data_IF_853827518615
#
_entry.id   IF_853827518615
#
_cell.length_a   1.000
_cell.length_b   1.000
_cell.length_c   1.000
_cell.angle_alpha   90.00
_cell.angle_beta   90.00
_cell.angle_gamma   90.00
#
_symmetry.space_group_name_H-M   'P 1'
#
loop_
_entity.id
_entity.type
_entity.pdbx_description
1 polymer ?
#
# COMPACT_ATOMS: atom_id res chain seq x y z
N UNK A 1 13.20 -18.82 -6.45
CA UNK A 1 13.71 -20.09 -6.08
C UNK A 1 12.64 -20.73 -5.45
N UNK A 2 12.03 -20.63 -4.63
CA UNK A 2 10.88 -21.12 -3.94
C UNK A 2 9.04 -20.59 -4.88
N UNK A 3 8.82 -21.08 -5.64
CA UNK A 3 7.37 -20.68 -5.97
C UNK A 3 6.79 -21.93 -5.70
N UNK A 4 5.62 -21.38 -4.46
CA UNK A 4 4.65 -22.63 -3.78
C UNK A 4 3.43 -22.45 -5.26
N UNK A 5 3.79 -23.50 -6.15
CA UNK A 5 1.79 -23.66 -6.69
C UNK A 5 1.36 -23.86 -6.32
N UNK A 6 1.05 -22.91 -5.51
CA UNK A 6 -0.56 -22.62 -4.51
C UNK A 6 -1.23 -22.19 -5.94
N UNK A 7 -2.15 -23.22 -6.59
CA UNK A 7 -3.26 -22.81 -7.62
C UNK A 7 -4.39 -21.65 -7.05
N UNK A 8 -4.43 -21.30 -7.33
CA UNK A 8 -5.81 -20.15 -7.16
C UNK A 8 -6.68 -20.90 -6.06
N UNK A 9 -7.53 -20.55 -5.21
CA UNK A 9 -8.45 -21.70 -4.52
C UNK A 9 -9.75 -20.75 -4.47
N UNK A 10 -10.84 -21.26 -4.28
CA UNK A 10 -12.03 -20.18 -3.91
C UNK A 10 -11.91 -20.19 -2.58
N UNK A 11 -11.33 -18.79 -2.32
CA UNK A 11 -11.17 -17.89 -0.60
C UNK A 11 -12.88 -17.66 -0.56
N UNK A 12 -13.32 -17.65 0.80
CA UNK A 12 -13.93 -16.63 1.33
C UNK A 12 -13.93 -15.23 1.03
N UNK A 13 -13.08 -14.79 1.43
CA UNK A 13 -12.56 -13.56 1.20
C UNK A 13 -11.13 -13.09 0.74
N UNK A 14 -10.88 -12.32 -0.19
CA UNK A 14 -10.32 -12.06 -0.82
C UNK A 14 -9.31 -10.52 -0.51
N UNK A 15 -8.25 -10.99 -0.22
CA UNK A 15 -6.98 -9.99 0.59
C UNK A 15 -6.64 -8.92 -0.75
N UNK A 16 -6.88 -7.56 -0.30
CA UNK A 16 -6.44 -6.22 -1.12
C UNK A 16 -5.01 -5.88 -0.15
N UNK A 17 -4.25 -5.50 -0.88
CA UNK A 17 -3.17 -5.14 0.02
C UNK A 17 -3.14 -3.85 -0.81
N UNK A 18 -2.78 -2.73 0.30
CA UNK A 18 -2.70 -1.61 -0.77
C UNK A 18 -0.79 -0.64 0.11
N UNK A 19 -0.22 -0.89 -0.64
CA UNK A 19 1.13 -0.69 -0.39
C UNK A 19 1.81 0.83 -1.13
N UNK A 20 3.12 0.62 -0.58
CA UNK A 20 3.79 2.05 -1.17
C UNK A 20 4.79 2.79 -0.22
N UNK A 21 5.73 3.56 -0.79
CA UNK A 21 6.15 4.00 0.46
C UNK A 21 4.95 5.15 1.43
N UNK A 22 5.30 4.95 2.46
CA UNK A 22 4.45 6.16 3.74
C UNK A 22 4.29 7.35 3.22
N UNK A 23 3.06 7.49 3.36
CA UNK A 23 2.49 9.10 2.96
C UNK A 23 2.34 9.71 1.34
N UNK A 24 2.57 8.01 0.58
CA UNK A 24 1.82 7.97 -0.85
C UNK A 24 0.59 8.37 -1.14
N UNK A 25 -0.28 8.25 -0.26
CA UNK A 25 -1.73 8.22 -0.21
C UNK A 25 -2.31 6.78 -0.13
N UNK A 26 -1.84 5.73 0.39
CA UNK A 26 -2.28 4.57 0.75
C UNK A 26 -3.37 4.74 1.55
N UNK A 27 -3.90 5.89 2.87
CA UNK A 27 -4.97 5.67 3.04
C UNK A 27 -5.96 6.36 2.43
N UNK A 28 -5.76 6.57 1.47
CA UNK A 28 -6.86 7.57 0.75
C UNK A 28 -7.46 6.38 0.03
N UNK A 29 -6.67 5.52 -0.93
CA UNK A 29 -7.12 4.80 -1.21
C UNK A 29 -8.19 3.44 -0.89
N UNK A 30 -7.32 3.57 0.52
CA UNK A 30 -8.62 2.33 1.35
C UNK A 30 -9.38 2.70 1.77
N UNK A 31 -9.36 4.41 2.04
CA UNK A 31 -10.39 5.07 2.68
C UNK A 31 -11.72 4.98 1.03
N UNK A 32 -11.10 5.05 -0.54
CA UNK A 32 -12.01 4.93 -1.24
C UNK A 32 -12.30 3.42 -1.28
N UNK A 33 -11.59 2.95 -1.34
CA UNK A 33 -12.03 1.26 -1.87
C UNK A 33 -13.18 0.23 -0.49
N UNK A 34 -12.72 1.13 0.96
CA UNK A 34 -14.16 0.65 2.06
C UNK A 34 -14.94 1.61 2.01
N UNK A 35 -15.83 2.10 0.82
CA UNK A 35 -16.59 2.82 1.24
C UNK A 35 -17.54 2.06 0.05
N UNK A 36 -17.11 0.91 -0.73
CA UNK A 36 -17.63 0.16 -1.38
C UNK A 36 -18.25 -0.95 -0.57
N UNK A 37 -19.66 -1.31 -1.17
CA UNK A 37 -20.09 -2.22 0.11
C UNK A 37 -19.63 -3.66 0.17
N UNK A 38 -18.73 -4.06 -0.84
CA UNK A 38 -17.90 -5.34 -0.90
C UNK A 38 -17.11 -5.67 -0.14
N UNK A 39 -16.38 -4.70 0.05
CA UNK A 39 -14.64 -4.08 1.27
C UNK A 39 -14.71 -3.99 1.98
N UNK A 40 -14.26 -4.24 3.42
CA UNK A 40 -13.56 -4.22 4.47
C UNK A 40 -12.58 -3.56 4.99
N UNK A 41 -12.32 -2.55 5.38
CA UNK A 41 -11.28 -1.88 5.44
C UNK A 41 -10.61 -1.92 7.08
N UNK A 42 -9.45 -2.56 6.70
CA UNK A 42 -8.84 -3.24 7.93
C UNK A 42 -7.82 -2.30 8.28
N UNK A 43 -7.63 -1.89 7.62
CA UNK A 43 -5.89 -0.50 8.15
C UNK A 43 -4.80 -1.68 8.42
N UNK A 44 -3.72 -0.87 9.00
CA UNK A 44 -2.59 -1.21 8.88
C UNK A 44 -2.46 -2.93 9.91
N UNK A 45 -2.32 -3.90 9.38
CA UNK A 45 -2.23 -5.24 9.99
C UNK A 45 -1.03 -5.75 9.76
N UNK A 46 -0.61 -5.90 11.14
CA UNK A 46 0.81 -6.59 11.37
C UNK A 46 1.46 -8.00 10.72
N UNK A 47 0.32 -8.56 10.49
CA UNK A 47 0.83 -10.21 10.18
C UNK A 47 1.99 -10.10 9.18
N UNK A 48 1.87 -9.79 7.84
CA UNK A 48 3.56 -9.97 7.50
C UNK A 48 4.09 -9.76 7.97
N UNK A 49 4.83 -8.55 8.39
CA UNK A 49 6.11 -8.17 8.84
C UNK A 49 6.10 -9.07 10.28
N UNK A 50 5.49 -10.09 10.86
CA UNK A 50 5.78 -10.47 11.88
C UNK A 50 6.07 -12.16 11.17
N UNK A 51 5.61 -12.51 9.73
CA UNK A 51 6.31 -13.73 9.11
C UNK A 51 7.37 -12.66 7.95
N UNK A 52 7.50 -12.22 7.36
CA UNK A 52 8.32 -11.44 6.67
C UNK A 52 9.41 -11.45 6.95
N UNK A 53 9.42 -10.80 8.02
CA UNK A 53 10.86 -10.54 8.72
C UNK A 53 11.90 -12.02 8.81
N UNK A 54 11.25 -12.91 9.78
CA UNK A 54 11.98 -14.20 8.99
C UNK A 54 11.79 -15.12 7.90
N UNK A 55 11.45 -14.67 6.99
CA UNK A 55 11.87 -15.31 5.17
C UNK A 55 12.83 -14.36 5.01
N UNK A 56 12.68 -12.61 4.83
CA UNK A 56 13.55 -11.60 4.63
C UNK A 56 14.66 -12.03 5.05
N UNK A 57 14.96 -12.41 6.16
CA UNK A 57 16.64 -12.79 6.50
C UNK A 57 16.86 -13.65 6.49
N UNK A 58 16.36 -14.77 5.73
CA UNK A 58 16.91 -16.17 5.75
C UNK A 58 16.83 -16.81 6.57
N UNK A 59 16.41 -16.88 8.15
CA UNK A 59 16.53 -17.50 9.21
C UNK A 59 15.92 -18.83 9.43
N UNK A 60 14.94 -19.04 8.35
CA UNK A 60 14.49 -19.83 7.93
C UNK A 60 14.15 -20.80 6.99
N UNK A 61 14.90 -22.31 6.54
CA UNK A 61 14.34 -23.08 5.40
C UNK A 61 12.90 -22.75 5.57
N UNK A 62 12.73 -22.02 4.09
CA UNK A 62 11.03 -21.98 3.31
C UNK A 62 10.58 -23.30 3.12
N UNK A 63 10.08 -23.84 3.94
CA UNK A 63 9.29 -25.13 3.40
C UNK A 63 8.09 -24.85 3.08
N UNK A 64 7.65 -25.97 2.02
CA UNK A 64 5.77 -25.54 1.57
C UNK A 64 5.19 -25.80 2.67
N UNK A 65 5.66 -26.64 3.74
CA UNK A 65 4.30 -27.04 5.11
C UNK A 65 4.53 -25.69 5.75
N UNK A 66 5.88 -24.87 5.81
CA UNK A 66 5.66 -23.09 6.51
C UNK A 66 5.10 -22.74 5.99
N UNK A 67 5.10 -22.56 4.94
CA UNK A 67 4.51 -21.51 3.80
C UNK A 67 3.12 -21.44 3.42
N UNK A 68 2.68 -22.96 3.49
CA UNK A 68 0.83 -23.28 4.00
C UNK A 68 0.28 -22.65 5.48
N UNK A 69 1.70 -22.99 6.25
CA UNK A 69 1.51 -22.54 7.98
C UNK A 69 0.81 -21.35 7.67
N UNK A 70 2.16 -20.34 7.61
CA UNK A 70 1.49 -18.75 7.54
C UNK A 70 0.54 -18.50 6.26
N UNK A 71 -0.31 -18.96 5.23
CA UNK A 71 -1.33 -18.82 4.58
C UNK A 71 -2.60 -19.02 5.37
N UNK A 72 -2.45 -20.26 5.67
CA UNK A 72 -3.69 -20.62 6.40
C UNK A 72 -3.98 -19.62 8.03
N UNK A 73 -3.04 -18.98 8.14
CA UNK A 73 -3.26 -18.16 9.82
C UNK A 73 -3.64 -16.94 9.13
N UNK A 74 -2.73 -16.58 7.64
CA UNK A 74 -3.47 -15.48 7.60
C UNK A 74 -4.69 -15.09 7.33
N UNK A 75 -5.39 -16.28 6.48
CA UNK A 75 -6.54 -16.51 6.15
C UNK A 75 -7.58 -16.34 6.85
N UNK A 76 -7.17 -17.27 8.32
CA UNK A 76 -7.89 -17.23 9.76
C UNK A 76 -7.62 -15.86 9.95
N UNK A 77 -7.05 -15.10 10.30
CA UNK A 77 -6.82 -13.74 10.49
C UNK A 77 -8.01 -12.84 9.91
N UNK A 78 -7.97 -12.75 8.94
CA UNK A 78 -8.84 -11.81 8.06
C UNK A 78 -10.16 -12.47 8.09
N UNK A 79 -10.24 -13.77 7.96
CA UNK A 79 -11.89 -14.03 8.38
C UNK A 79 -12.68 -13.62 9.64
N UNK A 80 -11.75 -13.81 10.55
CA UNK A 80 -12.00 -12.72 12.24
C UNK A 80 -12.09 -11.44 11.83
N UNK A 81 -11.61 -10.81 10.92
CA UNK A 81 -12.01 -9.13 10.46
C UNK A 81 -13.26 -9.03 10.05
N UNK A 82 -13.54 -9.74 9.11
CA UNK A 82 -14.67 -9.75 8.68
C UNK A 82 -15.85 -11.06 7.84
N UNK A 83 -16.70 -11.48 8.42
CA UNK A 83 -17.09 -12.43 7.47
C UNK A 83 -17.96 -12.54 6.55
N UNK A 84 -18.71 -11.21 5.95
CA UNK A 84 -19.50 -10.92 5.58
C UNK A 84 -19.40 -9.50 3.86
N UNK A 85 -18.12 -9.29 3.83
CA UNK A 85 -17.23 -9.23 2.73
C UNK A 85 -16.36 -9.82 2.73
N UNK A 86 -16.80 -9.83 1.09
CA UNK A 86 -15.95 -10.38 -0.51
C UNK A 86 -14.33 -9.91 -0.10
N UNK A 87 -14.19 -8.96 -0.02
CA UNK A 87 -13.28 -8.09 0.09
C UNK A 87 -12.18 -7.47 1.15
N UNK A 88 -11.59 -7.95 2.05
CA UNK A 88 -10.71 -6.96 3.01
C UNK A 88 -9.59 -6.62 2.85
N UNK A 89 -9.08 -5.24 3.32
CA UNK A 89 -7.92 -4.32 2.75
C UNK A 89 -6.57 -4.76 3.73
N UNK A 90 -5.91 -5.04 3.20
CA UNK A 90 -4.53 -5.06 4.07
C UNK A 90 -3.77 -3.97 3.78
N UNK A 91 -3.65 -2.86 4.63
CA UNK A 91 -2.99 -1.27 3.85
C UNK A 91 -1.61 -1.43 4.82
N UNK A 92 -0.99 -1.73 4.73
CA UNK A 92 0.73 -1.86 5.07
C UNK A 92 1.34 -1.11 4.43
N UNK A 93 1.66 0.32 4.09
CA UNK A 93 2.52 0.92 3.15
C UNK A 93 3.72 0.19 2.56
N UNK A 94 4.42 -0.51 4.13
CA UNK A 94 5.76 -1.56 4.13
C UNK A 94 5.75 -2.69 3.40
N UNK A 95 4.52 -3.22 3.03
CA UNK A 95 4.20 -4.83 2.36
C UNK A 95 4.59 -4.46 1.05
N UNK A 96 5.30 -3.74 1.23
CA UNK A 96 6.27 -3.74 -0.02
C UNK A 96 7.51 -4.29 -0.41
N UNK A 97 7.74 -4.30 0.86
CA UNK A 97 8.83 -5.65 1.48
C UNK A 97 8.81 -6.94 1.34
N UNK A 98 7.46 -7.54 1.24
CA UNK A 98 6.77 -8.65 0.95
C UNK A 98 6.48 -9.07 0.04
N UNK A 99 6.22 -8.45 -1.39
CA UNK A 99 5.43 -8.93 -2.41
C UNK A 99 5.49 -10.12 -2.95
N UNK A 100 6.68 -10.55 -2.59
CA UNK A 100 7.12 -12.15 -3.20
C UNK A 100 6.54 -12.87 -2.28
N UNK A 101 6.59 -12.52 -1.06
CA UNK A 101 6.29 -13.62 -0.07
C UNK A 101 4.22 -13.72 -0.08
N UNK A 102 3.64 -12.44 -0.12
CA UNK A 102 2.30 -11.84 -0.60
C UNK A 102 2.12 -13.34 -1.87
N UNK A 103 2.15 -12.83 -2.87
CA UNK A 103 2.09 -13.66 -4.51
C UNK A 103 2.28 -15.15 -4.05
N UNK A 104 3.95 -15.30 -3.19
CA UNK A 104 3.44 -17.28 -3.22
C UNK A 104 2.77 -17.86 -2.10
N UNK A 105 2.05 -17.55 -1.23
CA UNK A 105 0.74 -17.59 -0.66
C UNK A 105 -0.41 -17.42 -0.26
N UNK A 106 -0.71 -16.13 -1.24
CA UNK A 106 -1.87 -15.66 -1.43
C UNK A 106 -1.84 -15.48 -3.11
N UNK A 107 -1.89 -16.46 -4.06
CA UNK A 107 -2.05 -16.32 -5.46
C UNK A 107 -3.40 -15.55 -5.83
N UNK A 108 -4.35 -15.87 -4.78
CA UNK A 108 -5.54 -14.58 -4.95
C UNK A 108 -5.32 -13.52 -4.65
N UNK A 109 -4.46 -13.05 -4.04
CA UNK A 109 -4.43 -11.44 -3.78
C UNK A 109 -4.57 -10.50 -4.43
N UNK A 110 -5.42 -8.93 -4.60
CA UNK A 110 -4.68 -8.27 -5.38
C UNK A 110 -3.89 -7.52 -4.46
N UNK A 111 -3.08 -6.64 -5.86
CA UNK A 111 -2.06 -5.82 -5.00
C UNK A 111 -1.94 -4.45 -5.90
N UNK A 112 -2.06 -3.31 -4.73
CA UNK A 112 -2.38 -1.86 -5.40
C UNK A 112 -1.39 -1.43 -4.94
N UNK A 113 -0.56 -1.03 -5.97
CA UNK A 113 0.77 -0.26 -5.51
C UNK A 113 0.25 1.44 -5.69
N UNK A 114 0.69 2.41 -4.42
CA UNK A 114 0.38 3.54 -4.47
C UNK A 114 1.69 3.98 -5.01
N UNK A 115 1.69 4.91 -6.07
CA UNK A 115 2.70 5.60 -7.12
C UNK A 115 2.19 7.56 -5.99
N UNK A 116 2.90 8.25 -5.93
CA UNK A 116 2.95 9.73 -6.17
C UNK A 116 4.28 10.42 -6.21
N UNK A 117 4.31 11.54 -6.61
CA UNK A 117 5.55 12.28 -6.73
C UNK A 117 5.94 12.08 -5.75
N UNK A 118 8.07 12.04 -6.35
CA UNK A 118 9.07 11.62 -5.50
C UNK A 118 9.38 12.45 -4.13
N UNK A 119 9.42 14.04 -4.67
CA UNK A 119 9.71 15.02 -4.14
C UNK A 119 8.62 15.24 -2.96
N UNK A 120 7.45 15.05 -3.14
CA UNK A 120 6.35 15.48 -2.46
C UNK A 120 6.07 14.13 -1.14
N UNK A 121 6.23 13.01 -1.68
CA UNK A 121 6.51 11.62 -0.84
C UNK A 121 7.79 11.94 0.12
N UNK A 122 8.78 12.11 0.01
CA UNK A 122 9.76 12.30 0.43
C UNK A 122 9.80 13.50 1.64
N UNK A 123 9.11 14.44 1.38
CA UNK A 123 9.13 15.85 2.42
C UNK A 123 7.66 15.24 3.24
N UNK A 124 6.97 14.76 2.66
CA UNK A 124 5.60 14.58 3.63
C UNK A 124 6.49 13.29 4.42
N UNK A 125 6.78 12.44 4.20
CA UNK A 125 8.05 11.68 4.70
C UNK A 125 8.49 12.85 6.55
N UNK A 126 9.71 13.18 5.55
CA UNK A 126 10.23 14.35 6.85
C UNK A 126 9.71 15.50 7.33
N UNK A 127 8.63 15.47 7.68
CA UNK A 127 7.75 16.23 7.94
C UNK A 127 7.17 15.94 9.39
N UNK A 128 6.81 14.58 8.94
CA UNK A 128 6.27 13.61 9.61
C UNK A 128 6.73 13.31 11.07
N UNK A 129 6.60 13.71 12.45
CA UNK A 129 6.64 12.37 13.57
C UNK A 129 6.08 11.24 13.38
N UNK A 130 6.57 10.46 13.35
CA UNK A 130 6.31 8.97 13.37
C UNK A 130 6.61 8.32 14.95
N UNK A 131 5.68 7.95 15.06
CA UNK A 131 6.43 7.26 16.44
C UNK A 131 6.78 5.44 16.88
N UNK A 132 6.84 5.30 15.10
CA UNK A 132 7.37 3.70 15.23
C UNK A 132 8.45 4.07 14.62
N UNK A 133 9.16 2.71 15.34
CA UNK A 133 10.89 2.80 15.50
C UNK A 133 11.52 2.34 13.89
N UNK A 134 10.85 1.87 13.21
CA UNK A 134 10.90 1.27 11.71
C UNK A 134 11.23 2.71 10.64
N UNK A 135 10.82 3.78 10.77
CA UNK A 135 10.93 4.49 10.47
C UNK A 135 12.15 6.19 10.33
N UNK A 136 12.95 6.07 11.26
CA UNK A 136 14.25 6.72 11.71
C UNK A 136 14.85 7.15 10.16
N UNK A 137 14.39 6.77 9.17
CA UNK A 137 14.75 7.30 7.59
C UNK A 137 14.79 8.84 7.64
N UNK A 138 13.19 8.42 7.69
CA UNK A 138 12.25 9.98 7.97
C UNK A 138 12.85 11.02 8.57
N UNK A 139 13.71 10.95 9.67
CA UNK A 139 14.32 12.09 10.64
C UNK A 139 15.06 12.94 9.77
N UNK A 140 16.13 12.14 8.51
CA UNK A 140 16.82 12.84 7.63
C UNK A 140 16.60 13.01 6.63
N UNK A 141 16.51 14.05 5.56
CA UNK A 141 15.77 14.42 4.37
C UNK A 141 16.78 13.96 3.51
N UNK A 142 18.30 13.60 3.50
CA UNK A 142 18.97 12.67 2.57
C UNK A 142 18.45 11.33 2.95
N UNK A 143 18.16 10.78 4.08
CA UNK A 143 18.25 9.99 4.39
C UNK A 143 16.58 8.76 3.97
N UNK A 144 16.15 9.80 3.97
CA UNK A 144 14.39 9.71 3.27
C UNK A 144 14.20 9.65 1.81
N UNK A 145 15.58 10.26 1.09
CA UNK A 145 15.95 10.06 -0.55
C UNK A 145 16.21 8.65 -0.65
N UNK A 146 17.97 8.39 0.21
CA UNK A 146 18.43 6.99 -0.20
C UNK A 146 17.58 6.09 0.05
N UNK A 147 16.21 6.34 1.21
CA UNK A 147 15.38 5.53 1.37
C UNK A 147 14.57 4.97 0.40
N UNK A 148 13.96 6.38 -0.25
CA UNK A 148 12.94 6.58 -1.40
C UNK A 148 13.86 5.36 -2.73
N UNK A 149 14.86 5.55 -3.17
CA UNK A 149 15.64 4.98 -4.08
C UNK A 149 15.81 3.62 -4.01
N UNK A 150 16.09 2.99 -2.85
CA UNK A 150 15.70 1.84 -2.53
C UNK A 150 14.39 1.26 -2.82
N UNK A 151 13.31 1.53 -2.06
CA UNK A 151 12.19 1.50 -2.58
C UNK A 151 11.47 1.12 -3.84
N UNK A 152 12.17 2.63 -5.08
CA UNK A 152 11.95 2.55 -6.07
C UNK A 152 12.41 1.06 -7.12
N UNK A 153 13.84 0.57 -6.56
CA UNK A 153 15.18 -0.50 -7.30
C UNK A 153 13.83 -1.49 -6.85
N UNK A 154 13.55 -1.68 -5.81
CA UNK A 154 12.91 -3.23 -5.19
C UNK A 154 11.71 -3.20 -5.97
N UNK A 155 10.66 -1.66 -6.38
CA UNK A 155 9.58 -1.96 -7.03
C UNK A 155 9.53 -2.71 -8.36
N UNK A 156 10.82 -1.83 -9.02
CA UNK A 156 11.22 -2.66 -10.46
C UNK A 156 11.34 -3.73 -10.53
N UNK A 157 12.48 -4.39 -9.06
CA UNK A 157 12.47 -5.94 -9.55
C UNK A 157 11.20 -6.39 -9.52
N UNK A 158 9.77 -6.10 -8.34
CA UNK A 158 8.42 -6.79 -8.65
C UNK A 158 7.76 -6.64 -9.59
N UNK A 159 7.83 -5.94 -10.32
CA UNK A 159 7.31 -5.13 -11.75
C UNK A 159 7.88 -6.10 -13.14
N UNK A 160 9.39 -6.27 -13.01
CA UNK A 160 10.11 -7.45 -13.66
C UNK A 160 9.40 -8.62 -13.37
N UNK A 161 9.40 -9.09 -12.33
CA UNK A 161 8.80 -10.40 -12.00
C UNK A 161 7.25 -10.99 -11.83
N UNK A 162 6.51 -9.58 -11.51
CA UNK A 162 5.30 -10.28 -10.87
C UNK A 162 4.56 -8.79 -11.67
N UNK A 163 4.70 -8.37 -12.51
CA UNK A 163 3.81 -6.43 -13.04
C UNK A 163 2.76 -7.33 -13.43
N UNK A 164 2.39 -8.06 -13.91
CA UNK A 164 1.00 -8.10 -14.64
C UNK A 164 0.12 -8.70 -13.14
N UNK A 165 0.46 -8.60 -12.22
CA UNK A 165 0.12 -8.88 -11.00
C UNK A 165 -0.53 -7.69 -10.14
N UNK A 166 0.27 -6.82 -10.40
CA UNK A 166 0.20 -5.52 -9.18
C UNK A 166 -0.33 -4.14 -10.24
N UNK A 167 -1.31 -3.77 -9.44
CA UNK A 167 -2.30 -2.57 -9.81
C UNK A 167 -1.42 -1.09 -9.55
N UNK A 168 -0.49 -0.59 -10.53
CA UNK A 168 -0.05 1.18 -9.83
C UNK A 168 -1.16 2.21 -9.93
N UNK A 169 -0.79 2.22 -8.95
CA UNK A 169 -2.16 3.25 -9.03
C UNK A 169 -1.40 4.82 -8.74
N UNK A 170 -1.45 5.99 -9.70
CA UNK A 170 -0.96 7.01 -9.54
C UNK A 170 -1.61 7.83 -8.79
N UNK A 171 -1.63 8.74 -7.50
CA UNK A 171 -2.11 9.19 -6.83
C UNK A 171 -1.97 10.77 -7.02
N UNK A 172 -1.36 11.32 -7.91
CA UNK A 172 -1.37 12.78 -8.47
C UNK A 172 -2.83 12.83 -9.74
N UNK A 173 -2.74 11.43 -10.23
CA UNK A 173 -3.89 11.30 -11.57
C UNK A 173 -5.59 11.05 -10.39
N UNK A 174 -5.55 10.12 -9.44
CA UNK A 174 -6.36 9.89 -8.50
C UNK A 174 -6.90 11.39 -8.07
N UNK A 175 -6.38 12.25 -7.37
CA UNK A 175 -6.62 13.27 -6.80
C UNK A 175 -6.95 14.60 -7.93
N UNK A 176 -6.82 14.39 -9.11
CA UNK A 176 -7.01 15.34 -10.35
C UNK A 176 -8.47 14.85 -11.06
N UNK A 177 -8.49 13.53 -11.69
CA UNK A 177 -9.69 12.77 -11.91
C UNK A 177 -10.19 11.92 -11.28
N UNK A 178 -10.60 11.95 -9.94
CA UNK A 178 -10.89 11.10 -8.49
C UNK A 178 -12.23 10.21 -9.55
N UNK A 179 -13.05 10.55 -10.59
CA UNK A 179 -13.93 9.82 -10.83
C UNK A 179 -13.17 8.36 -11.93
N UNK A 180 -12.13 9.11 -12.39
CA UNK A 180 -11.79 8.04 -13.63
C UNK A 180 -11.29 6.83 -13.23
N UNK A 181 -9.94 7.43 -11.92
CA UNK A 181 -8.91 6.83 -11.50
C UNK A 181 -9.90 5.52 -10.15
N UNK A 182 -10.79 6.20 -9.97
CA UNK A 182 -11.71 5.02 -9.04
C UNK A 182 -12.34 4.08 -10.04
N UNK A 183 -12.52 4.57 -10.67
CA UNK A 183 -13.86 3.57 -11.43
C UNK A 183 -12.36 2.40 -12.30
N UNK A 184 -11.50 2.50 -12.44
CA UNK A 184 -10.35 1.66 -12.84
C UNK A 184 -9.99 1.15 -11.89
N UNK A 185 -9.59 1.40 -10.40
CA UNK A 185 -9.16 0.63 -10.00
C UNK A 185 -10.48 -0.12 -8.88
N UNK A 186 -12.01 -0.12 -9.04
CA UNK A 186 -12.66 -0.55 -8.68
C UNK A 186 -13.29 -2.11 -9.97
N UNK A 187 -12.44 -1.35 -11.56
CA UNK A 187 -12.54 -2.78 -12.08
C UNK A 187 -11.56 -3.74 -12.23
N UNK A 188 -10.52 -3.39 -11.60
CA UNK A 188 -9.46 -4.34 -11.46
C UNK A 188 -9.54 -5.08 -10.55
N UNK A 189 -10.24 -4.45 -9.38
CA UNK A 189 -10.82 -5.79 -8.25
C UNK A 189 -12.16 -6.14 -9.07
N UNK A 190 -12.71 -6.41 -10.09
CA UNK A 190 -14.21 -7.14 -10.95
C UNK A 190 -15.29 -6.86 -10.34
N UNK A 191 -15.65 -5.17 -9.53
CA UNK A 191 -16.35 -4.72 -8.97
C UNK A 191 -17.10 -3.62 -9.92
N UNK A 192 -18.60 -3.04 -9.80
CA UNK A 192 -18.89 -2.44 -10.17
C UNK A 192 -18.90 -1.06 -9.30
N UNK A 193 -18.43 0.06 -10.07
CA UNK A 193 -18.15 1.33 -9.17
C UNK A 193 -19.69 1.94 -8.39
N UNK A 194 -19.37 2.17 -6.83
CA UNK A 194 -20.65 2.80 -6.42
C UNK A 194 -20.56 4.21 -6.10
N UNK A 195 -20.94 5.34 -5.94
CA UNK A 195 -21.08 6.65 -5.60
C UNK A 195 -20.80 6.46 -4.40
N UNK A 196 -20.80 5.91 -3.28
CA UNK A 196 -19.96 5.69 -2.12
C UNK A 196 -18.70 6.01 -2.05
N UNK A 197 -17.82 5.30 -3.01
CA UNK A 197 -16.29 5.40 -3.86
C UNK A 197 -16.02 6.91 -3.88
N UNK A 198 -16.88 8.03 -4.53
CA UNK A 198 -16.62 9.30 -4.68
C UNK A 198 -16.57 10.07 -3.68
N UNK A 199 -17.73 9.66 -2.69
CA UNK A 199 -17.84 10.66 -1.31
C UNK A 199 -17.27 9.80 -0.26
N UNK A 200 -15.81 9.07 -0.28
CA UNK A 200 -14.87 8.70 0.68
C UNK A 200 -14.78 9.40 2.01
N UNK A 201 -14.17 10.62 1.85
CA UNK A 201 -14.44 11.60 3.19
C UNK A 201 -15.55 11.14 4.19
N UNK A 202 -16.94 10.72 3.34
CA UNK A 202 -18.25 10.32 4.85
C UNK A 202 -17.85 9.13 5.15
N UNK A 203 -17.20 8.09 4.90
CA UNK A 203 -16.98 6.80 5.27
C UNK A 203 -16.52 7.16 6.54
N UNK A 204 -16.98 6.86 7.59
CA UNK A 204 -16.77 7.22 9.23
C UNK A 204 -16.18 5.67 9.89
N UNK A 205 -15.05 5.01 9.07
CA UNK A 205 -14.65 3.87 9.74
C UNK A 205 -13.23 4.69 10.43
N UNK A 206 -12.58 3.66 11.28
CA UNK A 206 -12.13 3.82 12.36
C UNK A 206 -10.16 4.02 11.25
N UNK A 207 -9.76 5.29 11.23
CA UNK A 207 -8.30 5.29 10.34
C UNK A 207 -7.28 5.33 11.15
N UNK A 208 -6.34 4.78 11.76
CA UNK A 208 -5.21 4.93 12.74
C UNK A 208 -3.88 5.02 11.68
N UNK A 209 -3.92 6.04 11.28
CA UNK A 209 -2.31 6.67 10.32
C UNK A 209 -2.13 7.83 10.89
N UNK A 210 -0.95 8.25 10.15
CA UNK A 210 -0.62 9.47 10.36
C UNK A 210 -1.55 10.86 9.56
N UNK A 211 -2.07 9.81 8.34
CA UNK A 211 -3.25 10.68 7.31
C UNK A 211 -4.45 10.32 7.68
N UNK A 212 -5.23 10.19 9.00
CA UNK A 212 -6.15 10.17 9.64
C UNK A 212 -7.00 11.95 9.19
N UNK A 213 -6.84 12.91 9.84
CA UNK A 213 -7.34 14.23 10.05
C UNK A 213 -7.57 14.74 7.97
N UNK A 214 -6.58 13.89 6.96
CA UNK A 214 -6.39 13.91 5.71
C UNK A 214 -7.90 13.63 4.62
N UNK A 215 -7.89 12.08 4.96
CA UNK A 215 -8.82 11.06 4.64
C UNK A 215 -9.84 11.31 4.66
N UNK A 216 -10.31 12.44 6.10
CA UNK A 216 -11.61 12.93 6.04
C UNK A 216 -12.19 14.31 5.40
N UNK A 217 -11.52 14.68 4.62
CA UNK A 217 -11.71 15.87 3.79
C UNK A 217 -11.99 15.38 2.56
N UNK A 218 -13.44 16.23 1.60
CA UNK A 218 -12.82 15.93 0.65
C UNK A 218 -11.58 15.75 -0.34
N UNK A 219 -11.50 14.82 -1.21
CA UNK A 219 -10.27 14.90 -2.55
C UNK A 219 -9.72 16.11 -2.78
N UNK A 220 -8.63 17.11 -2.75
CA UNK A 220 -8.40 18.17 -3.18
C UNK A 220 -6.53 17.66 -4.04
N UNK A 221 -6.52 18.46 -4.95
CA UNK A 221 -5.53 18.50 -5.34
C UNK A 221 -4.54 19.29 -5.34
N UNK A 222 -3.33 19.50 -5.66
CA UNK A 222 -2.08 20.56 -5.47
C UNK A 222 -1.32 19.71 -3.70
N UNK A 223 -1.62 18.56 -3.29
CA UNK A 223 -0.87 17.71 -2.20
C UNK A 223 0.56 17.34 -2.03
N UNK A 224 0.88 17.46 -3.64
CA UNK A 224 2.01 17.00 -4.11
C UNK A 224 2.79 18.19 -4.65
N UNK A 225 2.48 19.61 -4.70
CA UNK A 225 3.23 20.63 -5.07
C UNK A 225 3.62 21.76 -3.35
N UNK A 226 2.75 20.97 -2.38
CA UNK A 226 3.15 21.72 -0.93
C UNK A 226 4.48 21.78 -0.54
N UNK A 227 5.90 20.65 -1.22
CA UNK A 227 6.77 21.18 -0.49
C UNK A 227 7.51 22.27 -1.60
N UNK A 228 7.07 22.66 -2.79
CA UNK A 228 7.69 23.78 -3.36
C UNK A 228 8.03 25.15 -3.00
N UNK A 229 7.19 24.89 -1.57
CA UNK A 229 7.32 26.22 -0.59
C UNK A 229 8.49 26.37 0.29
N UNK A 230 8.94 25.51 -0.02
CA UNK A 230 10.02 25.18 0.95
C UNK A 230 11.50 24.87 0.43
N UNK A 231 11.71 24.92 -1.28
CA UNK A 231 12.10 24.70 -2.06
C UNK A 231 13.27 25.33 -1.93
N UNK A 232 13.99 26.62 -1.84
CA UNK A 232 14.73 27.72 -1.32
C UNK A 232 15.96 27.20 -0.18
N UNK A 233 15.18 26.14 0.49
CA UNK A 233 15.51 25.84 2.38
C UNK A 233 15.92 24.56 2.03
N UNK A 234 15.30 23.49 0.93
CA UNK A 234 16.10 22.03 0.51
C UNK A 234 17.28 21.85 -0.53
N UNK A 235 17.85 22.90 -0.41
CA UNK A 235 19.28 22.95 -1.53
C UNK A 235 18.81 21.70 -3.06
N UNK A 236 19.58 20.79 -2.72
CA UNK A 236 20.07 19.95 -3.91
C UNK A 236 19.20 19.16 -3.54
N UNK A 237 18.66 18.54 -2.23
CA UNK A 237 18.31 17.09 -1.67
C UNK A 237 17.29 16.46 -2.68
N UNK A 238 16.89 16.52 -3.39
CA UNK A 238 15.51 16.22 -4.48
C UNK A 238 16.33 16.60 -5.84
N UNK A 239 17.51 16.76 -6.37
CA UNK A 239 17.73 16.78 -7.57
C UNK A 239 18.22 15.24 -8.14
N UNK A 240 18.18 14.12 -7.36
CA UNK A 240 18.91 12.97 -7.73
C UNK A 240 17.25 12.05 -8.24
N UNK A 241 15.63 12.61 -7.47
CA UNK A 241 14.90 12.12 -7.90
C UNK A 241 14.34 12.85 -8.96
N UNK A 242 14.64 13.57 -9.97
CA UNK A 242 14.33 14.14 -10.88
C UNK A 242 14.32 13.27 -12.12
N UNK A 243 14.51 12.08 -11.78
CA UNK A 243 14.98 11.06 -13.14
C UNK A 243 13.97 9.90 -12.62
N UNK A 244 13.09 9.95 -11.81
CA UNK A 244 12.12 8.94 -11.85
C UNK A 244 10.68 9.70 -11.67
#
# INVERSE_FOLDING_TARGET
KYRLNIPPQDISTIPIFILGMPRSGTSLVEQILSSHSQIHGAGELPFLAQYGESVSYGLHDLSQEHLFGIRNDYLTKLSNLSSDKKFITDKMPHNFLHVGLILNILPEAKIIHVKRDPAATCWSNFKQYFSAKNLGYSYNLNDTVEYFKLYLDLMNYWDQHFGSLIYDLDYDKLTRDTLVETKKVIEYLNLNLESACLESHKNIRSVKTASQQQVRKKIYTGSSEAWLKFLPFLKNSFDDLKYF
#
